data_IF_731811093200
#
_entry.id   IF_731811093200
#
_cell.length_a   1.000
_cell.length_b   1.000
_cell.length_c   1.000
_cell.angle_alpha   90.00
_cell.angle_beta   90.00
_cell.angle_gamma   90.00
#
_symmetry.space_group_name_H-M   'P 1'
#
loop_
_entity.id
_entity.type
_entity.pdbx_description
1 polymer ?
#
# COMPACT_ATOMS: atom_id res chain seq x y z
N UNK A 1 1.30 12.80 -8.42
CA UNK A 1 0.85 11.62 -7.92
C UNK A 1 0.94 10.42 -8.41
N UNK A 2 1.38 9.40 -8.50
CA UNK A 2 0.53 8.20 -8.57
C UNK A 2 -0.86 7.71 -8.58
N UNK A 3 -1.84 7.05 -9.58
CA UNK A 3 -3.26 6.91 -9.50
C UNK A 3 -3.63 5.89 -8.44
N UNK A 4 -2.53 4.99 -7.62
CA UNK A 4 -2.75 3.93 -7.45
C UNK A 4 -3.23 2.60 -7.78
N UNK A 5 -3.95 2.88 -9.04
CA UNK A 5 -5.14 1.84 -10.13
C UNK A 5 -4.10 0.80 -10.06
N UNK A 6 -2.77 0.72 -10.50
CA UNK A 6 -2.25 -0.58 -10.68
C UNK A 6 -2.22 -1.64 -9.79
N UNK A 7 -1.76 -0.58 -8.80
CA UNK A 7 -1.72 -1.66 -7.13
C UNK A 7 -3.43 -2.09 -6.70
N UNK A 8 -4.27 -1.63 -6.94
CA UNK A 8 -5.75 -1.88 -6.82
C UNK A 8 -5.97 -3.14 -7.45
N UNK A 9 -5.75 -2.89 -8.57
CA UNK A 9 -5.89 -3.82 -9.90
C UNK A 9 -4.83 -5.32 -9.68
N UNK A 10 -4.16 -5.22 -9.24
CA UNK A 10 -2.98 -6.39 -8.43
C UNK A 10 -3.85 -7.22 -7.39
N UNK A 11 -4.02 -6.18 -6.24
CA UNK A 11 -5.10 -6.96 -4.89
C UNK A 11 -6.01 -7.35 -5.18
N UNK A 12 -6.97 -7.13 -6.36
CA UNK A 12 -8.57 -7.42 -6.76
C UNK A 12 -8.02 -8.91 -7.33
N UNK A 13 -6.86 -8.67 -8.36
CA UNK A 13 -6.77 -9.80 -8.94
C UNK A 13 -6.30 -10.96 -8.09
N UNK A 14 -5.38 -11.03 -7.01
CA UNK A 14 -5.11 -11.50 -6.35
C UNK A 14 -5.66 -12.21 -5.45
N UNK A 15 -6.98 -11.34 -5.02
CA UNK A 15 -7.89 -11.94 -4.09
C UNK A 15 -8.98 -12.47 -4.74
N UNK A 16 -9.34 -12.51 -6.15
CA UNK A 16 -10.23 -13.17 -6.94
C UNK A 16 -9.49 -14.58 -6.87
N UNK A 17 -7.92 -15.17 -6.97
CA UNK A 17 -7.41 -16.12 -6.96
C UNK A 17 -7.32 -16.84 -5.89
N UNK A 18 -8.02 -16.51 -4.60
CA UNK A 18 -7.92 -16.78 -3.26
C UNK A 18 -7.07 -16.80 -2.32
N UNK A 19 -5.90 -15.37 -2.92
CA UNK A 19 -5.19 -15.29 -1.69
C UNK A 19 -5.95 -14.18 -0.84
N UNK A 20 -5.11 -14.26 0.44
CA UNK A 20 -5.62 -13.59 1.63
C UNK A 20 -4.64 -12.03 1.19
N UNK A 21 -5.00 -11.22 0.87
CA UNK A 21 -4.63 -9.97 0.82
C UNK A 21 -4.60 -8.74 1.68
N UNK A 22 -3.43 -8.13 1.83
CA UNK A 22 -3.30 -6.87 2.67
C UNK A 22 -2.51 -5.88 1.77
N UNK A 23 -3.25 -4.08 1.20
CA UNK A 23 -2.83 -3.74 0.49
C UNK A 23 -2.68 -2.39 1.54
N UNK A 24 -1.02 -2.17 1.69
CA UNK A 24 -0.62 -0.96 2.34
C UNK A 24 -0.93 0.60 1.51
N UNK A 25 -1.65 1.23 1.63
CA UNK A 25 -1.97 2.54 0.82
C UNK A 25 -1.71 4.38 1.25
N UNK A 26 -0.96 4.35 0.31
CA UNK A 26 -1.21 5.89 0.89
C UNK A 26 -2.77 7.18 0.37
N UNK A 27 -2.47 8.10 0.82
CA UNK A 27 -4.38 8.58 0.16
C UNK A 27 -4.54 8.25 -1.16
N UNK A 28 -5.56 7.66 -1.41
CA UNK A 28 -6.33 7.36 -2.97
C UNK A 28 -8.03 7.12 -2.56
N UNK A 29 -8.45 7.93 -3.56
CA UNK A 29 -10.03 7.87 -4.06
C UNK A 29 -10.92 6.58 -3.81
N UNK A 30 -9.79 6.06 -4.38
CA UNK A 30 -9.93 4.52 -4.99
C UNK A 30 -11.03 3.54 -3.92
N UNK A 31 -11.80 2.50 -4.25
CA UNK A 31 -12.45 2.03 -3.05
C UNK A 31 -11.64 1.20 -3.34
N UNK A 32 -11.60 0.28 -2.22
CA UNK A 32 -11.11 -1.11 -1.71
C UNK A 32 -11.58 -2.05 -2.43
N UNK A 33 -11.06 -2.89 -3.12
CA UNK A 33 -11.36 -4.22 -3.60
C UNK A 33 -11.53 -4.67 -2.31
N UNK A 34 -13.52 -5.36 -2.74
CA UNK A 34 -13.69 -6.56 -1.70
C UNK A 34 -13.11 -7.62 -1.35
N UNK A 35 -13.29 -7.66 -0.03
CA UNK A 35 -12.39 -9.10 0.62
C UNK A 35 -10.94 -8.81 1.05
N UNK A 36 -10.41 -7.45 0.42
CA UNK A 36 -8.87 -7.01 0.44
C UNK A 36 -8.87 -6.17 1.88
N UNK A 37 -8.23 -6.44 2.84
CA UNK A 37 -7.92 -5.79 4.03
C UNK A 37 -6.82 -4.62 3.46
N UNK A 38 -7.41 -3.52 4.07
CA UNK A 38 -6.52 -1.89 3.90
C UNK A 38 -5.73 -1.29 4.94
N UNK A 39 -4.20 -1.09 4.71
CA UNK A 39 -3.25 -0.56 5.78
C UNK A 39 -3.46 0.69 5.17
N UNK A 40 -3.97 2.09 5.55
CA UNK A 40 -3.29 3.27 5.29
C UNK A 40 -2.48 3.98 6.27
N UNK A 41 -1.67 4.50 5.12
CA UNK A 41 -0.70 5.40 5.39
C UNK A 41 -0.34 6.87 4.68
N UNK A 42 0.14 8.02 5.02
CA UNK A 42 0.31 9.11 4.72
C UNK A 42 1.59 9.62 4.23
N UNK A 43 2.77 8.93 4.95
CA UNK A 43 3.84 8.85 4.97
C UNK A 43 5.06 7.86 4.00
N UNK A 44 5.85 8.13 3.48
CA UNK A 44 6.81 7.27 3.54
C UNK A 44 7.45 6.30 4.28
N UNK A 45 7.24 7.19 5.74
CA UNK A 45 7.92 6.21 6.49
C UNK A 45 6.61 5.35 7.55
N UNK A 46 5.51 5.64 7.47
CA UNK A 46 4.29 5.10 8.56
C UNK A 46 4.46 3.83 7.35
N UNK A 47 4.64 3.82 5.41
CA UNK A 47 4.57 2.76 4.92
C UNK A 47 5.11 1.94 4.56
N UNK A 48 6.65 2.62 5.08
CA UNK A 48 7.53 1.50 4.70
C UNK A 48 7.61 0.71 6.92
N UNK A 49 7.66 1.45 8.08
CA UNK A 49 7.29 0.58 8.97
C UNK A 49 5.84 -0.29 8.97
N UNK A 50 4.32 -0.15 8.04
CA UNK A 50 3.58 -1.16 8.10
C UNK A 50 3.94 -2.19 7.11
N UNK A 51 4.64 -2.04 5.89
CA UNK A 51 5.83 -3.07 4.97
C UNK A 51 6.20 -4.05 5.99
N UNK A 52 7.19 -3.38 6.57
CA UNK A 52 8.21 -4.12 7.83
C UNK A 52 7.45 -5.30 8.66
N UNK A 53 6.34 -4.57 9.04
CA UNK A 53 5.78 -5.36 10.27
C UNK A 53 4.77 -6.73 9.23
N UNK A 54 4.71 -6.18 8.17
CA UNK A 54 4.07 -7.28 7.00
C UNK A 54 4.73 -8.38 6.29
N UNK A 55 5.91 -7.79 5.78
CA UNK A 55 6.68 -8.40 5.08
C UNK A 55 6.94 -9.72 5.15
N UNK A 56 7.50 -10.32 6.51
CA UNK A 56 8.09 -11.39 7.22
C UNK A 56 6.57 -12.31 7.08
N UNK A 57 5.56 -12.02 7.03
CA UNK A 57 4.71 -13.32 7.37
C UNK A 57 3.98 -13.23 6.10
N UNK A 58 4.58 -12.28 4.69
CA UNK A 58 3.77 -12.42 3.59
C UNK A 58 4.51 -13.79 2.86
N UNK A 59 3.80 -14.69 1.79
CA UNK A 59 4.13 -15.51 0.89
C UNK A 59 4.98 -14.82 -0.16
N UNK A 60 4.11 -13.83 -0.38
CA UNK A 60 4.40 -12.83 -1.58
C UNK A 60 4.07 -11.39 -1.87
N UNK A 61 5.20 -10.21 -2.26
CA UNK A 61 5.20 -9.15 -1.91
C UNK A 61 4.50 -8.39 -3.18
N UNK A 62 4.09 -7.25 -3.42
CA UNK A 62 4.32 -6.58 -4.43
C UNK A 62 4.30 -4.46 -4.49
N UNK A 63 5.57 -4.41 -4.50
CA UNK A 63 5.68 -2.95 -4.53
C UNK A 63 5.71 -2.32 -5.27
N UNK A 64 4.01 -1.72 -5.31
CA UNK A 64 3.54 -0.87 -6.87
C UNK A 64 3.35 0.76 -6.69
N UNK A 65 3.41 0.84 -4.89
CA UNK A 65 3.30 2.33 -4.10
C UNK A 65 4.26 3.03 -5.41
N UNK A 66 4.40 4.47 -5.53
CA UNK A 66 5.04 5.88 -6.10
C UNK A 66 5.79 6.06 -4.57
N UNK A 67 6.85 5.79 -3.45
CA UNK A 67 7.16 6.21 -2.64
C UNK A 67 8.09 7.37 -3.11
N UNK A 68 7.85 8.52 -1.90
CA UNK A 68 8.39 9.83 -2.68
C UNK A 68 9.99 8.97 -1.88
N UNK A 69 10.81 9.41 -2.39
CA UNK A 69 12.77 9.60 -2.64
C UNK A 69 13.32 10.33 -1.44
N UNK A 70 12.54 11.60 -1.08
CA UNK A 70 12.89 12.79 -0.29
C UNK A 70 11.62 13.08 0.77
N UNK A 71 12.29 13.69 1.67
CA UNK A 71 11.14 14.16 2.61
C UNK A 71 11.73 15.38 3.26
N UNK A 72 11.07 16.76 3.58
CA UNK A 72 11.89 17.98 4.06
C UNK A 72 12.43 17.34 5.69
N UNK A 73 13.18 17.80 5.96
CA UNK A 73 13.82 17.75 7.43
C UNK A 73 13.05 18.15 8.55
N UNK A 74 12.44 19.33 7.97
CA UNK A 74 11.28 19.71 9.15
C UNK A 74 10.26 20.50 7.87
N UNK A 75 9.07 20.26 8.72
CA UNK A 75 7.71 20.61 8.68
C UNK A 75 7.36 21.92 9.60
N UNK A 76 6.93 23.12 8.63
CA UNK A 76 6.82 23.99 9.74
C UNK A 76 5.36 24.64 8.97
N UNK A 77 4.39 24.32 9.75
CA UNK A 77 2.64 25.29 9.84
C UNK A 77 2.17 26.33 9.20
#
# INVERSE_FOLDING_TARGET
SSSGRMGYAVARAAWRRGAEVTLVSGPSELEVPYGVERVSVETAVEMSEAVSDLVADADVTVFAAAVADYRPEAVTD
#
